data_IF_810180940775
#
_entry.id   IF_810180940775
#
_cell.length_a   1.000
_cell.length_b   1.000
_cell.length_c   1.000
_cell.angle_alpha   90.00
_cell.angle_beta   90.00
_cell.angle_gamma   90.00
#
_symmetry.space_group_name_H-M   'P 1'
#
loop_
_entity.id
_entity.type
_entity.pdbx_description
1 polymer ?
#
# COMPACT_ATOMS: atom_id res chain seq x y z
N UNK A 1 21.85 -6.98 5.46
CA UNK A 1 20.42 -6.15 4.65
C UNK A 1 19.50 -5.34 6.03
N UNK A 2 18.76 -4.43 5.68
CA UNK A 2 18.50 -3.72 6.48
C UNK A 2 16.79 -3.84 5.84
N UNK A 3 15.76 -4.70 6.41
CA UNK A 3 14.57 -4.89 6.61
C UNK A 3 13.22 -4.17 7.07
N UNK A 4 12.59 -3.86 5.95
CA UNK A 4 11.43 -2.95 6.50
C UNK A 4 10.01 -3.55 6.03
N UNK A 5 9.71 -4.17 7.44
CA UNK A 5 8.15 -5.44 7.00
C UNK A 5 7.35 -3.89 7.17
N UNK A 6 6.04 -3.53 6.15
CA UNK A 6 5.32 -2.73 5.57
C UNK A 6 3.87 -3.96 5.60
N UNK A 7 2.92 -3.10 6.00
CA UNK A 7 1.64 -3.30 6.69
C UNK A 7 0.46 -1.88 6.21
N UNK A 8 -0.26 -2.07 5.68
CA UNK A 8 -1.69 -1.13 5.59
C UNK A 8 -2.86 -1.02 5.99
N UNK A 9 -3.61 -0.07 6.94
CA UNK A 9 -4.93 -0.41 6.96
C UNK A 9 -5.77 0.92 6.31
N UNK A 10 -6.99 0.66 5.24
CA UNK A 10 -7.67 0.96 4.62
C UNK A 10 -8.85 1.62 5.23
N UNK A 11 -9.53 2.48 4.72
CA UNK A 11 -10.70 2.41 4.62
C UNK A 11 -11.66 3.28 3.80
N UNK A 12 -12.97 3.38 3.09
CA UNK A 12 -13.20 3.70 1.82
C UNK A 12 -13.84 5.52 2.03
N UNK A 13 -13.55 6.08 1.08
CA UNK A 13 -13.76 7.45 0.93
C UNK A 13 -15.11 7.66 1.32
N UNK A 14 -15.22 9.06 2.12
CA UNK A 14 -16.63 9.45 1.97
C UNK A 14 -17.05 10.10 0.57
N UNK A 15 -17.75 9.23 -0.08
CA UNK A 15 -18.32 9.93 -1.63
C UNK A 15 -19.45 10.94 -1.12
N UNK A 16 -19.35 12.33 -0.79
CA UNK A 16 -20.57 13.28 -0.91
C UNK A 16 -21.23 13.26 -1.81
N UNK A 17 -21.27 13.40 -3.33
CA UNK A 17 -21.53 13.68 -4.34
C UNK A 17 -22.46 12.47 -4.69
N UNK A 18 -23.91 13.12 -4.95
CA UNK A 18 -25.08 11.75 -4.54
C UNK A 18 -24.77 10.84 -6.28
N UNK A 19 -24.38 11.88 -7.52
CA UNK A 19 -24.39 11.39 -8.53
C UNK A 19 -23.63 10.60 -8.84
N UNK A 20 -22.11 11.13 -8.28
CA UNK A 20 -21.30 9.98 -8.41
C UNK A 20 -21.06 8.84 -7.37
N UNK A 21 -21.28 8.86 -5.85
CA UNK A 21 -22.29 7.62 -5.46
C UNK A 21 -23.52 6.66 -6.02
N UNK A 22 -24.10 7.32 -6.52
CA UNK A 22 -25.15 6.21 -7.28
C UNK A 22 -24.31 6.06 -8.92
N UNK A 23 -23.00 6.33 -9.41
CA UNK A 23 -22.52 5.84 -10.50
C UNK A 23 -21.64 4.93 -10.27
N UNK A 24 -21.14 5.02 -8.87
CA UNK A 24 -20.14 3.94 -8.39
C UNK A 24 -20.92 2.42 -7.98
N UNK A 25 -22.39 2.86 -7.35
CA UNK A 25 -22.85 1.61 -6.29
C UNK A 25 -23.56 0.68 -7.99
N UNK A 26 -23.52 1.50 -9.04
CA UNK A 26 -24.24 1.02 -10.60
C UNK A 26 -23.36 0.30 -10.98
N UNK A 27 -22.12 0.23 -11.02
CA UNK A 27 -21.42 -0.48 -11.55
C UNK A 27 -20.72 -1.97 -11.02
N UNK A 28 -21.53 -1.94 -9.77
CA UNK A 28 -21.35 -3.63 -8.88
C UNK A 28 -20.34 -3.55 -7.76
N UNK A 29 -19.76 -2.27 -7.96
CA UNK A 29 -18.44 -2.62 -7.15
C UNK A 29 -19.04 -2.58 -5.68
N UNK A 30 -18.81 -3.54 -5.36
CA UNK A 30 -19.43 -3.80 -3.73
C UNK A 30 -18.32 -3.37 -2.96
N UNK A 31 -18.97 -3.12 -1.51
CA UNK A 31 -18.11 -2.44 -0.31
C UNK A 31 -16.78 -2.74 -0.32
N UNK A 32 -16.63 -4.73 -0.38
CA UNK A 32 -15.70 -5.14 0.28
C UNK A 32 -14.30 -4.36 -1.06
N UNK A 33 -14.45 -4.69 -2.28
CA UNK A 33 -13.93 -4.34 -3.05
C UNK A 33 -13.54 -2.90 -3.82
N UNK A 34 -14.43 -2.00 -2.72
CA UNK A 34 -14.09 -0.59 -2.47
C UNK A 34 -13.02 -0.26 -1.57
N UNK A 35 -13.19 -0.93 -0.72
CA UNK A 35 -12.22 -0.84 0.52
C UNK A 35 -10.63 -1.07 0.05
N UNK A 36 -10.29 -2.15 -1.40
CA UNK A 36 -9.53 -2.71 -1.55
C UNK A 36 -8.65 -2.33 -2.59
N UNK A 37 -9.21 -0.59 -2.96
CA UNK A 37 -9.37 0.14 -3.96
C UNK A 37 -8.76 1.34 -3.66
N UNK A 38 -7.02 1.75 -4.42
CA UNK A 38 -7.03 3.03 -3.77
C UNK A 38 -7.54 4.26 -4.55
N UNK A 39 -8.53 4.57 -5.05
CA UNK A 39 -9.16 5.22 -5.90
C UNK A 39 -10.83 5.67 -5.01
N UNK A 40 -10.98 4.66 -4.28
CA UNK A 40 -12.01 4.67 -3.87
C UNK A 40 -11.79 4.89 -2.31
N UNK A 41 -10.69 4.50 -1.39
CA UNK A 41 -10.16 4.41 -0.07
C UNK A 41 -9.16 5.27 -0.04
N UNK A 42 -8.88 5.32 1.20
CA UNK A 42 -7.62 6.45 2.00
C UNK A 42 -6.93 4.84 2.65
N UNK A 43 -5.45 5.79 3.13
CA UNK A 43 -4.66 4.58 4.03
C UNK A 43 -5.18 6.15 5.63
N UNK A 44 -5.72 5.07 6.29
CA UNK A 44 -5.32 5.50 7.73
C UNK A 44 -4.59 5.08 8.82
N UNK A 45 -3.40 3.83 8.53
CA UNK A 45 -2.28 3.58 9.31
C UNK A 45 -1.51 2.84 8.03
N UNK A 46 0.05 3.19 8.30
CA UNK A 46 0.67 2.11 7.49
C UNK A 46 1.46 1.72 8.86
N UNK A 47 2.11 0.41 9.27
CA UNK A 47 2.56 -0.20 9.98
C UNK A 47 3.65 -0.76 9.43
N UNK A 48 5.00 -0.36 10.16
CA UNK A 48 6.48 -0.13 9.68
C UNK A 48 7.22 -1.01 10.72
N UNK A 49 8.13 -1.83 10.28
CA UNK A 49 9.07 -2.97 11.75
C UNK A 49 10.19 -2.85 10.62
N UNK A 50 11.19 -2.41 11.18
CA UNK A 50 12.47 -2.24 10.67
C UNK A 50 13.15 -2.63 12.29
N UNK A 51 14.09 -1.50 12.78
CA UNK A 51 14.80 -1.79 13.32
C UNK A 51 13.77 -1.68 14.70
N UNK A 52 12.73 -0.25 14.98
CA UNK A 52 12.02 -0.41 15.89
C UNK A 52 10.24 -0.73 15.15
N UNK A 53 9.34 -0.92 16.02
CA UNK A 53 8.07 -0.64 15.38
C UNK A 53 7.48 0.76 15.29
N UNK A 54 7.24 1.40 14.18
CA UNK A 54 6.28 2.53 13.79
C UNK A 54 5.37 2.28 13.23
N UNK A 55 4.00 2.79 14.29
CA UNK A 55 2.88 3.32 13.78
C UNK A 55 2.60 4.76 13.20
N UNK A 56 2.84 4.44 11.85
CA UNK A 56 2.26 6.05 11.25
C UNK A 56 0.68 6.05 10.83
N UNK A 57 0.48 7.53 11.99
CA UNK A 57 -1.10 7.34 11.88
C UNK A 57 -0.94 9.16 11.93
N UNK A 58 -1.97 9.50 11.35
CA UNK A 58 -2.46 11.35 11.53
C UNK A 58 -3.14 11.30 10.10
N UNK A 59 -3.12 12.24 9.03
CA UNK A 59 -3.51 12.84 8.14
C UNK A 59 -2.98 11.87 7.03
N UNK A 60 -4.08 11.36 6.04
CA UNK A 60 -3.19 9.99 4.96
C UNK A 60 -1.79 11.27 4.59
N UNK A 61 -1.76 12.36 4.04
CA UNK A 61 -1.07 13.14 3.33
C UNK A 61 0.61 12.76 4.27
N UNK A 62 0.21 13.56 5.65
CA UNK A 62 1.55 13.36 6.36
C UNK A 62 1.93 11.45 6.87
N UNK A 63 1.07 11.11 6.79
CA UNK A 63 1.20 9.41 6.75
C UNK A 63 2.28 8.77 6.11
N UNK A 64 1.80 8.92 4.34
CA UNK A 64 2.57 8.58 3.24
C UNK A 64 3.68 9.91 3.06
N UNK A 65 4.35 11.10 3.73
CA UNK A 65 5.61 11.75 3.54
C UNK A 65 5.86 10.96 4.14
N UNK A 66 5.76 10.71 5.79
CA UNK A 66 6.47 10.05 6.83
C UNK A 66 7.19 8.56 6.12
N UNK A 67 6.13 7.73 5.22
CA UNK A 67 6.41 6.51 4.96
C UNK A 67 8.13 6.62 4.01
N UNK A 68 7.48 7.88 3.03
CA UNK A 68 8.84 8.16 2.16
C UNK A 68 10.25 8.58 2.37
N UNK A 69 9.51 9.39 3.75
CA UNK A 69 11.02 9.71 4.58
C UNK A 69 11.77 7.71 5.35
N UNK A 70 11.21 7.79 5.33
CA UNK A 70 11.44 6.33 6.25
C UNK A 70 12.33 5.39 5.15
N UNK A 71 11.12 4.75 4.27
CA UNK A 71 11.41 4.02 3.52
C UNK A 71 13.00 3.86 2.83
N UNK A 72 13.33 4.93 1.90
CA UNK A 72 14.58 4.74 1.68
C UNK A 72 15.72 4.65 2.77
N UNK A 73 16.00 4.22 4.16
CA UNK A 73 17.02 3.90 4.84
C UNK A 73 16.74 1.91 5.12
N UNK A 74 15.85 1.98 4.05
CA UNK A 74 16.23 -0.09 3.86
C UNK A 74 16.26 -0.03 2.69
N UNK A 75 16.43 -1.53 2.42
CA UNK A 75 17.22 -2.56 1.28
C UNK A 75 16.02 -3.53 0.82
N UNK A 76 15.58 -3.74 1.62
CA UNK A 76 14.38 -4.98 1.41
C UNK A 76 12.89 -4.64 2.02
N UNK A 77 12.37 -4.94 1.40
CA UNK A 77 10.77 -4.72 1.56
C UNK A 77 9.99 -5.78 2.01
N UNK A 78 9.55 -5.92 2.73
CA UNK A 78 8.72 -7.10 3.18
C UNK A 78 6.96 -6.99 3.16
N UNK A 79 6.12 -7.72 2.69
CA UNK A 79 4.75 -8.03 2.84
C UNK A 79 4.31 -9.17 2.52
N UNK A 80 2.97 -8.48 2.93
CA UNK A 80 1.91 -9.86 2.78
C UNK A 80 1.04 -9.68 1.81
N UNK A 81 0.99 -9.85 0.33
CA UNK A 81 -0.05 -9.57 -0.75
C UNK A 81 0.18 -8.03 -1.26
N UNK A 82 1.67 -7.34 -1.04
CA UNK A 82 2.01 -6.29 -1.52
C UNK A 82 2.16 -5.84 -2.59
N UNK A 83 2.46 -6.64 -3.32
CA UNK A 83 2.58 -6.82 -4.72
C UNK A 83 1.42 -6.56 -5.46
N UNK A 84 0.19 -7.08 -4.61
CA UNK A 84 -1.24 -6.78 -5.05
C UNK A 84 -1.84 -5.73 -4.03
N UNK A 85 -1.78 -5.05 -3.42
CA UNK A 85 -2.25 -4.24 -2.61
C UNK A 85 -1.53 -3.26 -1.80
N UNK A 86 -0.55 -3.81 -0.81
CA UNK A 86 0.24 -2.34 -0.01
C UNK A 86 1.06 -1.39 -1.04
N UNK A 87 1.97 -1.83 -1.78
CA UNK A 87 2.65 -0.89 -2.47
C UNK A 87 2.15 -0.26 -3.65
N UNK A 88 1.36 -0.99 -4.50
CA UNK A 88 0.36 -0.05 -5.33
C UNK A 88 -0.60 1.05 -4.67
N UNK A 89 -0.70 0.59 -3.99
CA UNK A 89 -1.95 1.53 -2.93
C UNK A 89 -1.15 2.55 -2.22
N UNK A 90 0.06 2.38 -1.63
CA UNK A 90 0.63 3.65 -0.91
C UNK A 90 1.29 4.20 -2.07
N UNK A 91 1.69 3.84 -3.49
CA UNK A 91 2.24 4.64 -4.48
C UNK A 91 0.85 5.18 -5.27
N UNK A 92 -0.30 4.71 -5.71
CA UNK A 92 -1.47 5.42 -5.65
C UNK A 92 -2.08 6.50 -5.30
N UNK A 93 -2.00 6.57 -3.83
CA UNK A 93 -2.70 7.44 -2.77
C UNK A 93 -1.43 8.68 -3.15
N UNK A 94 -0.54 8.14 -2.83
CA UNK A 94 0.96 9.12 -2.62
C UNK A 94 0.67 10.19 -3.90
N UNK A 95 0.42 9.47 -5.35
CA UNK A 95 -0.23 10.15 -6.13
C UNK A 95 -1.03 11.20 -6.58
N UNK A 96 -1.92 11.11 -5.44
CA UNK A 96 -3.67 11.58 -5.65
C UNK A 96 -3.07 12.98 -4.49
N UNK A 97 -2.25 12.70 -3.66
CA UNK A 97 -1.48 13.73 -2.58
C UNK A 97 -0.44 14.41 -3.44
N UNK A 98 -0.16 14.26 -4.77
CA UNK A 98 0.87 15.21 -4.95
C UNK A 98 2.12 14.91 -4.73
N UNK A 99 2.37 13.94 -3.38
CA UNK A 99 3.69 13.68 -3.17
C UNK A 99 4.67 13.01 -4.02
N UNK A 100 5.88 13.78 -3.83
CA UNK A 100 6.72 13.10 -5.13
C UNK A 100 7.78 11.94 -4.75
N UNK A 101 8.00 10.87 -5.19
CA UNK A 101 8.25 9.45 -4.45
C UNK A 101 9.18 9.12 -5.56
N UNK A 102 10.38 8.21 -5.04
CA UNK A 102 11.50 7.67 -6.21
C UNK A 102 10.51 6.22 -6.30
N UNK A 103 11.01 6.08 -7.01
CA UNK A 103 10.35 4.14 -6.91
C UNK A 103 11.70 3.65 -6.63
N UNK A 104 11.31 3.47 -5.27
CA UNK A 104 12.58 2.82 -4.49
C UNK A 104 12.23 1.11 -4.66
N UNK A 105 11.07 0.83 -4.31
CA UNK A 105 10.49 -0.62 -4.55
C UNK A 105 10.34 -1.49 -5.78
N UNK A 106 10.97 -2.50 -5.89
CA UNK A 106 10.49 -3.08 -7.35
C UNK A 106 9.19 -4.10 -7.46
N UNK A 107 8.59 -3.26 -8.35
CA UNK A 107 7.36 -3.64 -8.41
C UNK A 107 6.76 -5.20 -9.67
N UNK A 108 7.88 -5.86 -9.98
CA UNK A 108 8.08 -6.90 -10.72
C UNK A 108 7.75 -8.52 -9.78
N UNK A 109 6.87 -8.72 -9.64
CA UNK A 109 6.28 -9.75 -9.09
C UNK A 109 6.74 -11.19 -9.61
N UNK A 110 7.14 -11.64 -10.91
CA UNK A 110 7.75 -12.60 -11.55
C UNK A 110 9.42 -12.85 -11.48
N UNK A 111 9.98 -11.78 -10.50
CA UNK A 111 11.69 -11.94 -10.29
C UNK A 111 12.33 -11.34 -8.85
N UNK A 112 11.00 -11.97 -7.92
CA UNK A 112 11.37 -11.97 -6.46
C UNK A 112 12.93 -12.51 -5.72
N UNK A 113 13.53 -13.16 -6.52
CA UNK A 113 15.01 -13.96 -6.61
C UNK A 113 15.66 -12.32 -6.49
N UNK A 114 15.52 -11.77 -7.14
CA UNK A 114 16.39 -10.72 -8.06
C UNK A 114 15.80 -9.38 -7.44
N UNK A 115 14.66 -9.40 -6.68
CA UNK A 115 13.13 -7.87 -6.49
C UNK A 115 14.25 -7.46 -4.88
N UNK A 116 14.58 -6.58 -4.67
CA UNK A 116 14.40 -5.94 -3.58
C UNK A 116 12.62 -5.62 -2.71
N UNK A 117 12.09 -6.72 -3.16
CA UNK A 117 10.68 -6.81 -2.46
C UNK A 117 10.68 -8.27 -2.28
N UNK A 118 9.88 -8.72 -1.41
CA UNK A 118 9.71 -10.20 -0.50
C UNK A 118 8.30 -10.18 -0.32
N UNK A 119 7.75 -10.64 -1.13
CA UNK A 119 6.00 -11.09 -0.78
C UNK A 119 6.25 -12.62 -0.17
N UNK A 120 5.34 -12.39 1.30
CA UNK A 120 5.20 -13.90 1.99
C UNK A 120 4.23 -14.60 1.38
N UNK A 121 3.10 -14.07 1.09
CA UNK A 121 1.64 -14.50 -0.04
C UNK A 121 2.06 -15.02 -0.80
N UNK A 122 2.83 -14.79 -2.17
CA UNK A 122 3.25 -14.86 -3.14
C UNK A 122 4.63 -16.01 -3.03
N UNK A 123 5.07 -15.69 -2.01
CA UNK A 123 6.46 -17.22 -2.12
C UNK A 123 5.85 -18.28 -1.62
N UNK A 124 4.57 -18.08 -0.66
CA UNK A 124 4.31 -19.74 -0.32
C UNK A 124 3.12 -20.35 -0.65
N UNK A 125 2.10 -19.06 -1.47
CA UNK A 125 1.39 -19.68 -2.79
C UNK A 125 2.31 -20.51 -4.36
N UNK A 126 3.44 -20.11 -4.07
CA UNK A 126 4.09 -20.51 -5.06
C UNK A 126 5.09 -21.47 -4.84
N UNK A 127 5.30 -21.71 -3.86
CA UNK A 127 6.26 -22.89 -3.11
C UNK A 127 5.36 -23.98 -2.39
N UNK A 128 3.63 -24.02 -2.22
CA UNK A 128 3.19 -25.13 -1.75
C UNK A 128 3.11 -25.31 -0.30
N UNK A 129 3.34 -24.35 0.30
CA UNK A 129 3.31 -24.10 2.18
C UNK A 129 2.23 -23.26 2.58
#
# INVERSE_FOLDING_TARGET
MNNLIIDIETVPLEIKDEYVKEYLMDKKIDKESRSLHPLYSKIVCIVLKGEEYIALIGNEKEILEKFWEIAPKYNMFITHNGYGFDIPFIIVRSAVHKIKFKSLIQLNKYNMVNSNHFDTMMFFNQNGV
#
